data_IF_722818073997
#
_entry.id   IF_722818073997
#
_cell.length_a   1.000
_cell.length_b   1.000
_cell.length_c   1.000
_cell.angle_alpha   90.00
_cell.angle_beta   90.00
_cell.angle_gamma   90.00
#
_symmetry.space_group_name_H-M   'P 1'
#
loop_
_entity.id
_entity.type
_entity.pdbx_description
1 polymer ?
#
# COMPACT_ATOMS: atom_id res chain seq x y z
N UNK A 1 -0.89 -9.68 9.27
CA UNK A 1 -0.20 -8.74 8.07
C UNK A 1 -1.22 -7.68 7.79
N UNK A 2 -1.30 -6.62 7.63
CA UNK A 2 -1.85 -6.32 7.26
C UNK A 2 -1.24 -5.19 6.06
N UNK A 3 -1.85 -4.59 5.20
CA UNK A 3 -1.45 -3.44 3.67
C UNK A 3 -0.18 -4.53 3.22
N UNK A 4 0.68 -3.93 2.63
CA UNK A 4 1.53 -4.35 1.76
C UNK A 4 2.07 -5.73 2.02
N UNK A 5 2.21 -6.61 3.25
CA UNK A 5 2.94 -7.10 3.85
C UNK A 5 1.69 -9.06 3.74
N UNK A 6 0.59 -8.55 3.49
CA UNK A 6 -0.40 -9.39 3.55
C UNK A 6 -0.33 -11.02 3.16
N UNK A 7 0.44 -10.87 1.99
CA UNK A 7 0.92 -12.21 1.32
C UNK A 7 1.78 -13.10 2.03
N UNK A 8 2.31 -12.31 3.13
CA UNK A 8 3.13 -13.17 4.09
C UNK A 8 2.43 -13.65 5.13
N UNK A 9 0.84 -13.38 5.43
CA UNK A 9 0.50 -14.23 6.17
C UNK A 9 0.70 -15.75 6.83
N UNK A 10 1.05 -16.56 7.69
CA UNK A 10 0.46 -17.15 8.02
C UNK A 10 -0.66 -17.72 9.22
N UNK A 11 -1.43 -18.47 8.60
CA UNK A 11 -2.61 -18.79 10.28
C UNK A 11 -1.81 -19.52 11.21
N UNK A 12 -1.89 -18.84 12.44
CA UNK A 12 -1.42 -19.25 13.82
C UNK A 12 -0.68 -18.44 14.57
N UNK A 13 0.12 -17.82 13.26
CA UNK A 13 1.48 -17.24 13.97
C UNK A 13 1.71 -15.95 13.06
N UNK A 14 2.03 -14.85 14.84
CA UNK A 14 1.95 -13.64 14.15
C UNK A 14 3.01 -13.42 13.40
N UNK A 15 3.03 -12.82 12.02
CA UNK A 15 4.54 -13.00 11.32
C UNK A 15 3.79 -10.99 11.72
N UNK A 16 4.87 -10.25 11.97
CA UNK A 16 4.68 -8.97 11.35
C UNK A 16 6.00 -8.57 10.44
N UNK A 17 5.83 -7.42 9.66
CA UNK A 17 6.65 -6.99 8.69
C UNK A 17 6.41 -6.25 7.78
N UNK A 18 7.63 -5.14 6.90
CA UNK A 18 7.55 -4.01 6.23
C UNK A 18 8.00 -4.42 4.50
N UNK A 19 7.52 -4.09 3.76
CA UNK A 19 7.93 -3.93 2.07
C UNK A 19 8.80 -2.73 2.26
N UNK A 20 9.66 -2.96 1.37
CA UNK A 20 10.69 -1.75 0.94
C UNK A 20 10.79 -1.88 -0.53
N UNK A 21 10.39 -0.72 -1.23
CA UNK A 21 10.81 -0.65 -2.76
C UNK A 21 12.04 0.60 -2.82
N UNK A 22 12.73 0.53 -2.67
CA UNK A 22 14.06 1.57 -3.34
C UNK A 22 14.74 1.30 -4.58
N UNK A 23 14.46 3.04 -5.30
CA UNK A 23 15.08 2.70 -7.00
C UNK A 23 16.13 3.11 -6.70
N UNK A 24 17.10 2.40 -7.65
CA UNK A 24 18.63 1.91 -7.58
C UNK A 24 18.95 3.20 -8.32
N UNK A 25 20.33 4.06 -7.48
CA UNK A 25 20.83 5.39 -7.81
C UNK A 25 22.35 4.35 -8.79
N UNK A 26 22.30 5.43 -9.71
CA UNK A 26 23.82 5.30 -10.78
C UNK A 26 24.13 7.22 -10.65
N UNK A 27 25.31 7.29 -10.31
CA UNK A 27 26.29 8.31 -10.64
C UNK A 27 25.30 9.35 -9.97
N UNK A 28 25.08 9.49 -8.63
CA UNK A 28 23.81 10.34 -8.40
C UNK A 28 22.42 10.75 -9.06
N UNK A 29 22.27 9.84 -9.54
CA UNK A 29 20.29 9.45 -9.92
C UNK A 29 20.01 8.20 -10.34
N UNK A 30 18.26 8.71 -9.96
CA UNK A 30 17.98 8.04 -10.08
C UNK A 30 17.51 7.11 -11.41
N UNK A 31 17.69 5.43 -10.80
CA UNK A 31 17.33 4.49 -12.43
C UNK A 31 16.12 4.31 -12.56
N UNK A 32 15.85 5.10 -13.76
CA UNK A 32 13.99 4.87 -13.90
C UNK A 32 14.11 3.13 -14.37
N UNK A 33 12.69 2.55 -13.46
CA UNK A 33 12.62 0.46 -13.58
C UNK A 33 13.40 0.12 -13.05
N UNK A 34 14.24 0.29 -12.36
CA UNK A 34 15.49 -0.34 -11.64
C UNK A 34 15.36 -0.31 -9.88
N UNK A 35 15.04 -0.84 -9.84
CA UNK A 35 14.65 -1.42 -7.79
C UNK A 35 14.95 -2.17 -7.56
N UNK A 36 14.84 -2.38 -6.17
CA UNK A 36 15.74 -3.45 -4.74
C UNK A 36 14.41 -2.92 -4.29
N UNK A 37 13.60 -4.54 -4.38
CA UNK A 37 12.31 -4.88 -3.79
C UNK A 37 12.45 -5.68 -2.49
N UNK A 38 12.10 -5.06 -1.49
CA UNK A 38 12.59 -6.27 -0.07
C UNK A 38 11.39 -6.19 0.68
N UNK A 39 11.51 -7.27 1.58
CA UNK A 39 11.04 -7.36 2.60
C UNK A 39 11.42 -8.08 4.15
N UNK A 40 11.32 -7.12 5.07
CA UNK A 40 11.71 -7.37 6.44
C UNK A 40 10.63 -8.20 6.77
N UNK A 41 10.60 -9.45 7.66
CA UNK A 41 9.49 -10.09 8.76
C UNK A 41 10.05 -10.54 9.68
N UNK A 42 9.78 -10.81 10.76
CA UNK A 42 9.82 -10.97 12.17
C UNK A 42 8.62 -12.23 12.66
N UNK A 43 8.91 -13.17 13.13
CA UNK A 43 8.11 -14.40 13.86
C UNK A 43 8.58 -15.24 14.72
N UNK A 44 7.37 -15.64 15.90
CA UNK A 44 6.28 -14.50 16.38
C UNK A 44 6.32 -12.97 16.40
N UNK A 45 5.87 -12.27 15.87
CA UNK A 45 5.86 -10.34 16.43
C UNK A 45 5.57 -10.02 17.56
N UNK A 46 4.61 -10.90 18.40
CA UNK A 46 4.43 -10.83 20.39
C UNK A 46 5.83 -11.56 20.79
N UNK A 47 6.59 -12.45 20.03
CA UNK A 47 8.03 -13.50 21.08
C UNK A 47 8.75 -13.76 19.63
N UNK A 48 9.72 -12.48 19.52
CA UNK A 48 10.49 -12.72 18.44
C UNK A 48 11.45 -13.66 18.42
N UNK A 49 11.49 -14.76 17.57
CA UNK A 49 12.44 -15.93 17.71
C UNK A 49 13.49 -16.18 16.17
N UNK A 50 13.05 -15.20 15.24
CA UNK A 50 13.39 -15.14 13.96
C UNK A 50 12.59 -14.10 12.99
N UNK A 51 14.26 -13.20 12.54
CA UNK A 51 13.79 -12.20 11.48
C UNK A 51 14.25 -12.39 10.28
N UNK A 52 13.68 -12.45 9.15
CA UNK A 52 13.95 -12.80 7.52
C UNK A 52 14.08 -11.04 7.13
N UNK A 53 15.01 -11.39 6.24
CA UNK A 53 15.23 -10.37 5.10
C UNK A 53 15.07 -11.12 3.61
N UNK A 54 14.21 -10.50 2.93
CA UNK A 54 14.53 -10.77 1.34
C UNK A 54 14.77 -9.30 0.66
N UNK A 55 15.60 -9.56 -0.49
CA UNK A 55 16.13 -8.42 -1.42
C UNK A 55 15.90 -9.05 -2.16
N UNK A 56 14.98 -8.74 -3.57
CA UNK A 56 15.22 -8.68 -5.24
C UNK A 56 15.72 -7.82 -5.91
N UNK A 57 17.12 -7.86 -6.16
CA UNK A 57 18.24 -6.70 -7.35
C UNK A 57 17.15 -6.76 -8.46
N UNK A 58 17.17 -5.77 -9.11
CA UNK A 58 16.05 -5.21 -9.92
C UNK A 58 15.66 -6.53 -11.14
N UNK A 59 14.16 -6.93 -10.30
CA UNK A 59 13.45 -7.73 -10.94
C UNK A 59 12.37 -7.75 -12.03
N UNK A 60 12.84 -8.17 -12.99
CA UNK A 60 12.42 -8.22 -14.03
C UNK A 60 10.59 -7.90 -14.64
N UNK A 61 10.14 -7.96 -13.87
CA UNK A 61 8.90 -7.53 -13.65
C UNK A 61 8.20 -6.04 -12.50
N UNK A 62 8.82 -5.25 -13.23
CA UNK A 62 8.56 -3.87 -11.88
C UNK A 62 7.37 -3.36 -12.21
N UNK A 63 6.76 -3.57 -12.79
CA UNK A 63 4.98 -3.44 -12.28
C UNK A 63 4.26 -4.28 -11.11
N UNK A 64 5.05 -4.98 -10.47
CA UNK A 64 4.81 -5.63 -9.44
C UNK A 64 5.00 -5.30 -8.61
N UNK A 65 4.53 -4.32 -7.60
CA UNK A 65 4.79 -3.77 -6.34
C UNK A 65 5.97 -5.28 -5.04
N UNK A 66 6.57 -4.87 -4.30
CA UNK A 66 7.07 -5.55 -3.24
C UNK A 66 6.39 -6.86 -2.60
N UNK A 67 4.69 -6.28 -2.44
CA UNK A 67 3.78 -6.87 -1.78
C UNK A 67 3.27 -7.84 -2.67
N UNK A 68 3.61 -8.38 -3.87
CA UNK A 68 3.30 -9.24 -4.72
C UNK A 68 4.60 -9.91 -4.91
N UNK A 69 5.88 -9.70 -5.16
CA UNK A 69 7.45 -10.00 -5.56
C UNK A 69 7.82 -11.09 -4.46
N UNK A 70 8.50 -10.14 -3.06
CA UNK A 70 8.69 -10.34 -2.29
C UNK A 70 8.07 -11.41 -0.74
N UNK A 71 7.04 -10.86 -0.42
CA UNK A 71 6.30 -11.28 0.10
C UNK A 71 5.82 -12.57 0.17
N UNK A 72 5.48 -13.43 -1.23
CA UNK A 72 5.07 -14.83 -1.21
C UNK A 72 6.45 -15.41 -1.11
N UNK A 73 7.57 -14.95 -1.49
CA UNK A 73 8.81 -15.85 -1.22
C UNK A 73 9.13 -15.83 0.26
N UNK A 74 8.85 -14.84 0.97
CA UNK A 74 8.85 -14.68 2.44
C UNK A 74 8.41 -15.58 3.33
N UNK A 75 7.04 -15.72 2.61
CA UNK A 75 5.60 -16.84 3.32
C UNK A 75 6.04 -17.96 3.19
N UNK A 76 6.78 -18.58 2.19
CA UNK A 76 7.35 -19.97 1.85
C UNK A 76 8.58 -20.18 2.83
N UNK A 77 9.65 -19.04 2.64
CA UNK A 77 10.99 -19.35 3.67
C UNK A 77 10.47 -19.12 5.12
N UNK A 78 9.57 -18.29 5.46
CA UNK A 78 8.82 -18.19 7.05
C UNK A 78 8.29 -19.59 7.66
N UNK A 79 7.25 -20.43 6.46
CA UNK A 79 7.15 -21.65 7.22
C UNK A 79 8.31 -22.83 7.15
N UNK A 80 9.36 -22.82 6.67
CA UNK A 80 10.34 -24.01 6.40
C UNK A 80 11.38 -23.13 7.81
N UNK A 81 11.48 -21.80 8.35
CA UNK A 81 11.80 -21.27 9.74
C UNK A 81 11.13 -21.83 10.68
N UNK A 82 9.84 -21.89 10.62
CA UNK A 82 8.91 -22.36 11.53
C UNK A 82 8.94 -23.86 11.81
N UNK A 83 9.29 -24.24 10.84
CA UNK A 83 9.08 -25.85 11.13
C UNK A 83 10.84 -26.35 11.55
N UNK A 84 11.67 -25.72 11.13
CA UNK A 84 12.91 -26.03 11.77
C UNK A 84 13.30 -25.00 13.46
N UNK A 85 12.74 -24.14 13.77
CA UNK A 85 13.08 -23.97 14.78
C UNK A 85 11.50 -24.52 15.94
N UNK A 86 10.64 -25.20 15.63
CA UNK A 86 10.12 -26.12 16.23
C UNK A 86 8.71 -24.69 16.99
N UNK A 87 8.48 -23.26 15.69
CA UNK A 87 7.82 -22.17 16.65
C UNK A 87 6.15 -23.13 16.76
N UNK A 88 5.96 -22.63 18.28
CA UNK A 88 4.54 -23.27 18.28
C UNK A 88 3.83 -22.51 17.44
N UNK A 89 2.60 -23.17 17.23
CA UNK A 89 1.13 -22.65 16.60
C UNK A 89 0.34 -21.75 17.65
N UNK A 90 -0.23 -20.57 17.66
CA UNK A 90 -0.80 -19.83 18.70
C UNK A 90 -2.32 -20.21 18.20
N UNK A 91 -2.55 -20.68 19.59
CA UNK A 91 -4.54 -20.94 19.43
C UNK A 91 -4.41 -19.73 19.66
N UNK A 92 -5.85 -19.27 19.36
CA UNK A 92 -6.76 -17.94 19.98
C UNK A 92 -7.02 -17.22 18.73
N UNK A 93 -7.65 -16.10 18.79
CA UNK A 93 -8.55 -15.23 18.25
C UNK A 93 -7.23 -13.81 17.71
N UNK A 94 -6.53 -13.84 16.81
CA UNK A 94 -6.34 -12.48 16.70
C UNK A 94 -6.98 -11.31 17.39
N UNK A 95 -6.27 -10.82 18.25
CA UNK A 95 -6.99 -9.31 19.14
C UNK A 95 -8.11 -8.32 18.07
N UNK A 96 -7.95 -8.56 17.16
CA UNK A 96 -8.71 -7.73 16.25
C UNK A 96 -9.28 -8.56 14.82
N UNK A 97 -10.54 -8.75 14.68
CA UNK A 97 -11.22 -9.03 13.68
C UNK A 97 -10.83 -7.61 12.23
N UNK A 98 -9.89 -7.71 11.76
CA UNK A 98 -9.74 -7.08 11.12
C UNK A 98 -10.42 -7.37 9.17
N UNK A 99 -12.18 -6.96 9.45
CA UNK A 99 -12.68 -7.10 8.11
C UNK A 99 -11.57 -6.03 7.33
N UNK A 100 -11.42 -6.95 6.20
CA UNK A 100 -11.07 -6.04 4.82
C UNK A 100 -12.16 -5.76 4.47
N UNK A 101 -12.33 -4.43 3.92
CA UNK A 101 -13.21 -3.83 3.75
C UNK A 101 -12.47 -3.78 2.34
N UNK A 102 -12.31 -4.57 0.81
CA UNK A 102 -12.60 -4.09 0.00
C UNK A 102 -12.25 -3.12 -0.82
N UNK A 103 -11.37 -1.94 -0.42
CA UNK A 103 -11.82 -0.47 -0.67
C UNK A 103 -12.03 -0.79 -2.16
N UNK A 104 -13.24 -0.03 -2.95
CA UNK A 104 -13.09 0.02 -4.23
C UNK A 104 -12.70 1.05 -4.78
N UNK A 105 -11.95 1.00 -5.47
CA UNK A 105 -11.14 2.56 -6.25
C UNK A 105 -11.80 2.74 -7.17
N UNK A 106 -12.30 4.37 -8.14
CA UNK A 106 -12.51 4.91 -8.97
C UNK A 106 -11.23 6.03 -9.53
N UNK A 107 -11.57 5.90 -10.64
CA UNK A 107 -10.27 6.85 -11.69
C UNK A 107 -11.17 8.61 -11.22
N UNK A 108 -10.39 9.24 -10.51
CA UNK A 108 -10.67 10.65 -10.52
C UNK A 108 -10.64 11.29 -11.70
N UNK A 109 -12.60 12.27 -11.86
CA UNK A 109 -12.16 12.85 -12.56
C UNK A 109 -11.44 13.74 -13.24
N UNK A 110 -11.29 14.86 -13.88
CA UNK A 110 -11.14 15.71 -14.03
C UNK A 110 -12.01 16.90 -13.70
N UNK A 111 -12.00 17.99 -13.20
CA UNK A 111 -13.19 18.74 -11.86
C UNK A 111 -12.44 20.39 -12.58
N UNK A 112 -11.27 20.27 -12.93
CA UNK A 112 -10.61 22.11 -13.15
C UNK A 112 -11.47 22.85 -14.08
N UNK A 113 -11.44 23.47 -13.51
CA UNK A 113 -12.58 24.47 -14.21
C UNK A 113 -13.81 24.71 -14.05
N UNK A 114 -14.50 23.40 -13.89
CA UNK A 114 -15.97 23.47 -13.97
C UNK A 114 -16.16 24.25 -12.19
N UNK A 115 -17.58 24.74 -12.07
CA UNK A 115 -18.17 25.13 -11.10
C UNK A 115 -18.13 24.38 -10.11
N UNK A 116 -18.18 24.81 -8.33
CA UNK A 116 -18.26 23.62 -7.91
C UNK A 116 -19.57 22.85 -7.93
N UNK A 117 -20.71 23.40 -7.77
CA UNK A 117 -21.43 22.51 -8.15
C UNK A 117 -21.69 21.43 -8.87
N UNK A 118 -20.94 21.94 -10.04
CA UNK A 118 -20.89 20.97 -11.37
C UNK A 118 -19.78 19.58 -10.84
N UNK A 119 -18.42 19.79 -9.80
CA UNK A 119 -17.55 19.60 -9.93
C UNK A 119 -18.14 18.57 -8.20
N UNK A 120 -19.21 18.38 -7.60
CA UNK A 120 -19.69 18.01 -6.72
C UNK A 120 -20.81 16.67 -7.05
N UNK A 121 -20.96 16.81 -8.23
CA UNK A 121 -21.94 16.27 -8.75
C UNK A 121 -21.01 14.59 -9.75
N UNK A 122 -19.54 14.60 -10.31
CA UNK A 122 -18.66 14.06 -10.52
C UNK A 122 -18.36 13.45 -9.29
N UNK A 123 -17.72 13.83 -8.15
CA UNK A 123 -17.12 13.27 -7.02
C UNK A 123 -17.65 12.80 -5.69
N UNK A 124 -19.33 12.27 -6.67
CA UNK A 124 -19.72 11.56 -5.16
C UNK A 124 -19.14 10.61 -4.40
N UNK A 125 -18.31 9.83 -4.92
CA UNK A 125 -17.66 9.28 -4.33
C UNK A 125 -16.89 9.14 -3.25
N UNK A 126 -16.30 10.12 -3.26
CA UNK A 126 -15.22 10.54 -2.21
C UNK A 126 -15.88 11.87 -0.87
N UNK A 127 -14.89 12.27 -0.34
CA UNK A 127 -15.19 13.65 0.49
C UNK A 127 -14.27 14.47 -0.61
N UNK A 128 -15.03 15.60 0.00
CA UNK A 128 -14.34 17.22 -1.07
C UNK A 128 -14.23 18.46 -0.13
N UNK A 129 -12.66 18.45 0.36
CA UNK A 129 -12.09 20.00 1.06
C UNK A 129 -12.15 20.88 -0.17
N UNK A 130 -12.14 21.93 0.90
CA UNK A 130 -12.39 23.25 -0.28
C UNK A 130 -10.80 24.03 0.12
N UNK A 131 -10.08 24.60 -0.56
CA UNK A 131 -8.81 24.97 -0.41
C UNK A 131 -9.17 26.65 -1.05
N UNK A 132 -9.01 27.70 -0.74
CA UNK A 132 -9.23 29.33 -1.43
C UNK A 132 -10.62 29.14 -1.41
N UNK A 133 -10.79 30.75 -2.08
CA UNK A 133 -11.91 31.34 -2.21
C UNK A 133 -12.95 31.70 -3.83
N UNK A 134 -14.18 30.93 -3.60
CA UNK A 134 -14.29 31.23 -5.08
C UNK A 134 -14.81 30.19 -5.56
N UNK A 135 -16.42 30.14 -7.24
CA UNK A 135 -16.95 29.61 -7.32
C UNK A 135 -16.55 28.76 -8.11
N UNK A 136 -14.80 28.99 -8.74
CA UNK A 136 -14.61 27.70 -9.92
C UNK A 136 -13.63 27.22 -9.68
N UNK A 137 -13.41 25.29 -9.66
CA UNK A 137 -12.34 24.98 -9.55
C UNK A 137 -10.96 25.09 -10.12
N UNK A 138 -9.59 25.58 -9.32
CA UNK A 138 -8.89 26.14 -10.18
C UNK A 138 -7.34 24.69 -10.39
N UNK A 139 -7.63 23.77 -9.56
CA UNK A 139 -6.83 22.59 -9.39
C UNK A 139 -7.54 21.77 -8.47
N UNK A 140 -7.02 20.46 -8.59
CA UNK A 140 -7.39 19.32 -8.24
C UNK A 140 -6.48 18.36 -7.38
N UNK A 141 -6.52 17.84 -6.68
CA UNK A 141 -5.47 16.44 -6.07
C UNK A 141 -6.69 15.56 -5.18
N UNK A 142 -6.59 14.54 -5.20
CA UNK A 142 -4.90 14.01 -6.61
C UNK A 142 -5.63 14.37 -8.11
N UNK A 143 -4.97 13.94 -8.89
CA UNK A 143 -5.09 15.09 -10.01
C UNK A 143 -5.95 13.82 -10.75
N UNK A 144 -6.92 14.36 -12.06
CA UNK A 144 -7.59 13.42 -13.23
C UNK A 144 -6.88 12.44 -13.52
N UNK A 145 -7.52 11.45 -13.72
CA UNK A 145 -7.05 9.83 -14.02
C UNK A 145 -5.67 9.15 -12.87
N UNK A 146 -5.62 10.15 -11.70
CA UNK A 146 -5.51 9.12 -10.83
C UNK A 146 -6.40 8.17 -10.03
N UNK A 147 -5.63 6.98 -9.10
CA UNK A 147 -7.03 5.83 -8.90
C UNK A 147 -7.05 6.34 -7.06
N UNK A 148 -7.99 6.80 -6.50
CA UNK A 148 -8.71 7.15 -5.25
C UNK A 148 -9.65 5.89 -5.00
N UNK A 149 -9.39 5.48 -3.22
CA UNK A 149 -10.70 5.30 -3.26
C UNK A 149 -11.80 5.53 -2.52
N UNK A 150 -12.56 4.53 -2.71
CA UNK A 150 -14.16 5.63 -2.17
C UNK A 150 -14.18 6.05 -0.49
N UNK A 151 -14.70 7.36 -0.58
CA UNK A 151 -14.68 7.88 0.90
C UNK A 151 -13.02 8.68 1.36
N UNK A 152 -12.46 8.34 0.65
CA UNK A 152 -11.36 9.70 0.91
C UNK A 152 -10.86 10.80 0.32
N UNK A 153 -10.20 11.49 0.85
CA UNK A 153 -10.87 12.69 0.37
C UNK A 153 -10.13 13.23 -0.68
N UNK A 154 -10.53 14.55 -1.62
CA UNK A 154 -10.57 14.97 -2.54
C UNK A 154 -10.40 16.18 -2.14
N UNK A 155 -9.36 17.29 -1.97
CA UNK A 155 -8.87 18.22 -2.34
C UNK A 155 -9.02 19.64 -3.32
N UNK A 156 -10.13 20.35 -3.43
CA UNK A 156 -10.35 21.47 -4.60
C UNK A 156 -9.82 22.55 -4.52
N UNK A 157 -8.88 23.30 -4.57
CA UNK A 157 -8.53 24.71 -5.10
C UNK A 157 -9.55 25.29 -5.88
N UNK A 158 -10.29 26.50 -4.70
CA UNK A 158 -11.11 27.54 -5.19
C UNK A 158 -10.92 28.34 -5.81
N UNK A 159 -10.98 29.08 -6.93
CA UNK A 159 -10.74 31.05 -7.59
C UNK A 159 -12.24 31.30 -8.29
N UNK A 160 -11.46 32.72 -8.89
CA UNK A 160 -13.00 33.38 -9.36
C UNK A 160 -12.39 32.98 -10.88
#
# INVERSE_FOLDING_TARGET
ALGGGKAAYIDGYRVGGKTGTAQKVENGRYLVGNYIMSFMSVVPSNNPQAVLYIALDNPKNTALLSSYTTTPIARRVLLDIIDALKIEKQEGQIEKDYTWEDKVYYEVPNVEGLEVKEAKKLLTNWKIEYAGSGNKVISQSPKAGERLAADDTIVLMLGN
#
